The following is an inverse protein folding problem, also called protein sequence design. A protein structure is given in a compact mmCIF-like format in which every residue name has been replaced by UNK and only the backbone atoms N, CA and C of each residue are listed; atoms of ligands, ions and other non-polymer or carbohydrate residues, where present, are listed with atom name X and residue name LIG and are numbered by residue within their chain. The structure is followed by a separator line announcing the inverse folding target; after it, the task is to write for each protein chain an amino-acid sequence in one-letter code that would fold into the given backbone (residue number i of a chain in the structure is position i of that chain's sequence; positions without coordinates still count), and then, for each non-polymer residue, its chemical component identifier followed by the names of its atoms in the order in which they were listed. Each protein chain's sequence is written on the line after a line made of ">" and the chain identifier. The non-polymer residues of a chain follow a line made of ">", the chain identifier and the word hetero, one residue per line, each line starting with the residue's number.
data_IF_097556634922
#
_entry.id   IF_097556634922
#
_cell.length_a   1.000
_cell.length_b   1.000
_cell.length_c   1.000
_cell.angle_alpha   90.00
_cell.angle_beta   90.00
_cell.angle_gamma   90.00
#
_symmetry.space_group_name_H-M   'P 1'
#
loop_
_entity.id
_entity.type
_entity.pdbx_description
1 polymer ?
#
# COMPACT_ATOMS: atom_id res chain seq x y z
N UNK A 1 21.60 -7.08 3.86
CA UNK A 1 19.77 -7.17 3.95
C UNK A 1 19.72 -8.19 5.35
N UNK A 2 20.29 -8.72 5.99
CA UNK A 2 20.67 -9.64 7.34
C UNK A 2 20.45 -8.52 8.58
N UNK A 3 20.94 -7.41 8.72
CA UNK A 3 21.61 -6.60 9.46
C UNK A 3 19.74 -6.05 10.18
N UNK A 4 18.98 -5.60 9.06
CA UNK A 4 17.58 -4.99 9.98
C UNK A 4 16.89 -5.95 10.47
N UNK A 5 16.82 -7.29 10.11
CA UNK A 5 15.93 -8.21 10.98
C UNK A 5 16.38 -8.66 12.29
N UNK A 6 17.79 -8.67 12.44
CA UNK A 6 18.30 -8.72 13.98
C UNK A 6 18.09 -7.38 15.09
N UNK A 7 18.12 -6.29 13.70
CA UNK A 7 18.16 -4.41 15.23
C UNK A 7 16.61 -4.74 15.09
N UNK A 8 15.13 -5.20 14.19
CA UNK A 8 14.24 -5.23 14.60
C UNK A 8 13.63 -6.10 15.80
N UNK A 9 14.37 -7.49 15.76
CA UNK A 9 13.82 -8.55 16.89
C UNK A 9 14.75 -8.55 18.12
N UNK A 10 15.47 -6.98 18.29
CA UNK A 10 16.37 -7.10 19.47
C UNK A 10 15.95 -6.15 19.54
N UNK A 11 15.03 -4.77 19.20
CA UNK A 11 14.53 -4.10 19.41
C UNK A 11 12.80 -4.50 20.08
N UNK A 12 12.52 -5.20 19.91
CA UNK A 12 10.99 -5.81 19.87
C UNK A 12 11.55 -6.68 21.56
N UNK A 13 12.46 -7.11 21.73
CA UNK A 13 12.67 -7.68 23.10
C UNK A 13 13.13 -6.60 24.28
N UNK A 14 13.56 -5.73 23.93
CA UNK A 14 13.71 -4.50 24.61
C UNK A 14 12.50 -3.71 24.82
N UNK A 15 11.37 -3.67 23.76
CA UNK A 15 10.49 -3.09 23.90
C UNK A 15 9.25 -4.19 24.97
N UNK A 16 9.39 -4.25 25.50
CA UNK A 16 8.93 -5.51 26.89
C UNK A 16 8.71 -4.72 28.22
N UNK A 17 9.91 -3.60 27.98
CA UNK A 17 9.74 -2.90 29.13
C UNK A 17 9.53 -0.95 28.93
N UNK A 18 8.87 -0.71 27.50
CA UNK A 18 8.59 0.59 27.68
C UNK A 18 7.31 0.79 27.88
N UNK A 19 6.94 1.36 29.26
CA UNK A 19 5.44 1.96 30.25
C UNK A 19 4.93 2.56 28.75
N UNK A 20 3.39 2.28 28.73
CA UNK A 20 2.83 3.04 27.75
C UNK A 20 2.50 4.61 27.79
N UNK A 21 2.98 5.32 29.13
CA UNK A 21 3.17 6.98 29.02
C UNK A 21 4.49 6.91 28.22
N UNK A 22 5.37 6.42 27.97
CA UNK A 22 6.72 6.45 27.58
C UNK A 22 6.63 6.33 25.87
N UNK A 23 5.35 4.77 25.41
CA UNK A 23 5.87 4.86 24.37
C UNK A 23 4.71 5.71 23.28
N UNK A 24 3.47 6.49 24.35
CA UNK A 24 2.58 7.29 23.84
C UNK A 24 3.54 8.46 23.57
N UNK A 25 4.10 8.86 24.36
CA UNK A 25 5.18 10.37 24.06
C UNK A 25 6.13 9.97 23.08
N UNK A 26 6.53 8.73 23.10
CA UNK A 26 7.63 8.32 21.55
C UNK A 26 6.60 8.85 20.61
N UNK A 27 5.65 7.95 20.30
CA UNK A 27 4.47 8.13 19.07
C UNK A 27 3.95 9.32 18.92
N UNK A 28 3.81 10.47 19.50
CA UNK A 28 3.32 11.71 20.08
C UNK A 28 4.83 12.73 19.00
N UNK A 29 6.30 12.39 19.64
CA UNK A 29 7.59 12.82 19.20
C UNK A 29 7.34 12.40 17.69
N UNK A 30 7.10 11.32 17.30
CA UNK A 30 7.63 10.65 16.06
C UNK A 30 6.57 11.86 14.92
N UNK A 31 4.91 11.47 15.38
CA UNK A 31 4.42 12.25 14.61
C UNK A 31 4.77 13.53 14.32
N UNK A 32 5.01 14.54 15.35
CA UNK A 32 4.90 15.77 15.67
C UNK A 32 6.25 16.34 14.76
N UNK A 33 7.28 15.32 14.23
CA UNK A 33 8.48 15.15 13.34
C UNK A 33 7.92 15.08 11.88
N UNK A 34 7.10 14.28 11.71
CA UNK A 34 6.36 13.75 10.30
C UNK A 34 5.63 15.19 10.20
N UNK A 35 4.64 15.37 10.98
CA UNK A 35 3.75 16.56 10.56
C UNK A 35 4.85 18.29 10.17
N UNK A 36 6.09 18.03 11.20
CA UNK A 36 7.03 19.27 10.97
C UNK A 36 7.03 19.39 9.14
N UNK A 37 7.49 18.04 9.00
CA UNK A 37 8.07 17.86 7.31
C UNK A 37 6.82 17.85 6.48
N UNK A 38 5.54 18.19 6.64
CA UNK A 38 4.55 18.49 5.80
C UNK A 38 4.36 18.66 5.16
N UNK A 39 5.19 20.33 4.60
CA UNK A 39 5.76 21.11 3.80
C UNK A 39 6.77 20.15 2.71
N UNK A 40 7.29 19.17 3.13
CA UNK A 40 7.79 18.11 2.23
C UNK A 40 7.91 17.33 1.68
N UNK A 41 6.41 16.71 1.96
CA UNK A 41 5.77 16.11 1.35
C UNK A 41 4.70 16.46 0.07
N UNK A 42 4.34 17.94 -0.23
CA UNK A 42 4.10 18.58 -1.11
C UNK A 42 5.08 18.76 -2.15
N UNK A 43 5.12 18.62 -3.56
CA UNK A 43 5.68 18.79 -4.17
C UNK A 43 6.27 19.97 -5.18
N UNK A 44 6.34 20.79 -5.59
CA UNK A 44 6.70 22.12 -6.15
C UNK A 44 5.69 22.25 -7.17
N UNK A 45 4.47 22.85 -7.02
CA UNK A 45 3.71 23.36 -8.09
C UNK A 45 2.36 22.43 -7.34
N UNK A 46 1.91 22.47 -5.85
CA UNK A 46 0.81 21.87 -5.31
C UNK A 46 0.80 20.31 -5.55
N UNK A 47 1.63 19.90 -6.34
CA UNK A 47 1.48 18.49 -6.36
C UNK A 47 2.11 17.27 -5.34
N UNK A 48 1.55 16.25 -5.04
CA UNK A 48 2.13 15.63 -4.02
C UNK A 48 2.76 13.97 -4.35
N UNK A 49 3.75 13.91 -3.62
CA UNK A 49 4.10 13.16 -3.60
C UNK A 49 3.77 11.85 -2.85
N UNK A 50 3.12 10.72 -3.98
CA UNK A 50 1.98 9.62 -3.90
C UNK A 50 2.98 8.47 -2.60
N UNK A 51 4.28 7.88 -3.05
CA UNK A 51 4.98 7.62 -2.51
C UNK A 51 5.20 8.10 -0.28
N UNK A 52 5.38 8.91 -0.48
CA UNK A 52 5.79 9.61 0.61
C UNK A 52 4.10 9.67 1.26
N UNK A 53 3.46 10.15 0.75
CA UNK A 53 2.12 9.91 1.40
C UNK A 53 1.29 8.50 2.12
N UNK A 54 1.98 7.17 1.26
CA UNK A 54 1.67 5.99 1.44
C UNK A 54 2.44 5.57 2.57
N UNK A 55 4.06 6.34 3.09
CA UNK A 55 4.67 6.01 4.09
C UNK A 55 3.96 6.98 5.04
N UNK A 56 3.02 7.94 4.86
CA UNK A 56 2.38 8.43 6.42
C UNK A 56 1.39 7.74 6.41
N UNK A 57 0.22 7.34 5.81
CA UNK A 57 -0.91 5.97 6.07
C UNK A 57 -0.29 5.35 6.54
N UNK A 58 0.38 4.39 5.96
CA UNK A 58 1.53 3.58 7.02
C UNK A 58 1.95 3.68 8.62
N UNK A 59 2.30 4.81 8.53
CA UNK A 59 2.76 4.74 10.01
C UNK A 59 1.11 5.26 10.89
N UNK A 60 0.46 6.15 10.42
CA UNK A 60 -1.24 6.59 10.74
C UNK A 60 -2.01 5.33 11.47
N UNK A 61 -1.81 4.07 10.30
CA UNK A 61 -2.32 2.71 10.70
C UNK A 61 -1.48 1.73 11.59
N UNK A 62 -0.29 1.73 11.87
CA UNK A 62 0.40 1.15 12.56
C UNK A 62 0.18 2.09 14.33
N UNK A 63 0.11 3.11 14.31
CA UNK A 63 0.39 3.75 15.39
C UNK A 63 -1.06 3.77 16.39
N UNK A 64 -2.61 3.37 15.19
CA UNK A 64 -3.40 3.91 15.56
C UNK A 64 -3.84 5.13 15.76
N UNK A 65 -3.72 5.65 14.61
CA UNK A 65 -4.12 7.03 14.87
C UNK A 65 -4.83 7.62 13.59
N UNK A 66 -5.71 6.87 12.90
CA UNK A 66 -6.38 6.51 11.87
C UNK A 66 -7.64 7.41 12.48
N UNK A 67 -8.34 7.59 13.99
CA UNK A 67 -9.63 7.84 14.31
C UNK A 67 -8.97 9.89 14.11
N UNK A 68 -7.99 10.14 14.34
CA UNK A 68 -7.49 11.18 14.81
C UNK A 68 -6.99 12.09 13.03
N UNK A 69 -6.46 11.34 12.45
CA UNK A 69 -6.26 11.71 11.20
C UNK A 69 -6.48 11.41 9.76
N UNK A 70 -7.84 11.59 9.68
CA UNK A 70 -8.78 11.44 8.98
C UNK A 70 -8.45 12.11 7.33
N UNK A 71 -8.07 13.16 7.46
CA UNK A 71 -8.02 13.73 6.40
C UNK A 71 -6.77 13.90 5.74
N UNK A 72 -5.42 12.62 5.85
CA UNK A 72 -4.54 12.48 5.40
C UNK A 72 -5.39 11.30 4.32
N UNK A 73 -6.13 10.27 4.62
CA UNK A 73 -7.34 9.13 3.73
C UNK A 73 -8.00 9.92 1.94
N UNK A 74 -8.01 11.32 3.11
CA UNK A 74 -8.92 12.05 2.37
C UNK A 74 -8.16 12.76 0.95
N UNK A 75 -7.12 13.01 1.30
CA UNK A 75 -6.01 13.59 0.13
C UNK A 75 -6.02 12.59 -0.85
N UNK A 76 -5.85 10.97 -0.08
CA UNK A 76 -5.68 10.30 -1.40
C UNK A 76 -6.74 10.25 -2.00
N UNK A 77 -7.92 10.63 -1.93
CA UNK A 77 -9.37 10.25 -2.80
C UNK A 77 -9.29 11.68 -3.84
N UNK A 78 -8.96 12.67 -3.40
CA UNK A 78 -8.72 13.59 -4.04
C UNK A 78 -7.99 13.62 -4.71
N UNK A 79 -7.04 13.20 -5.20
CA UNK A 79 -5.98 12.96 -6.09
C UNK A 79 -5.94 11.64 -6.95
N UNK A 80 -6.85 10.52 -6.54
CA UNK A 80 -7.02 9.80 -7.78
C UNK A 80 -7.40 10.15 -9.03
N UNK A 81 -6.18 9.22 -9.85
CA UNK A 81 -6.85 9.77 -11.50
C UNK A 81 -8.01 8.82 -11.80
N UNK A 82 -8.55 9.36 -12.83
CA UNK A 82 -9.80 8.96 -13.54
C UNK A 82 -9.76 7.48 -14.00
N UNK A 83 -9.00 6.90 -13.88
CA UNK A 83 -8.72 5.51 -14.66
C UNK A 83 -9.12 4.44 -13.00
N UNK A 84 -8.80 4.77 -11.36
CA UNK A 84 -9.02 4.66 -10.39
C UNK A 84 -7.98 3.97 -9.71
N UNK A 85 -6.76 4.77 -10.62
CA UNK A 85 -5.46 4.43 -9.74
C UNK A 85 -4.59 5.64 -9.37
N UNK A 86 -2.73 5.68 -9.00
CA UNK A 86 -2.52 6.51 -8.79
C UNK A 86 -0.88 6.87 -9.27
N UNK A 87 -0.67 7.84 -9.69
CA UNK A 87 0.93 8.16 -10.12
C UNK A 87 1.57 8.16 -9.02
N UNK A 88 2.82 8.51 -9.05
CA UNK A 88 4.04 8.45 -8.14
C UNK A 88 3.47 10.35 -7.63
N UNK A 89 3.37 11.27 -8.90
CA UNK A 89 3.66 12.42 -8.38
C UNK A 89 2.22 12.45 -8.39
N UNK A 90 1.21 13.15 -8.01
CA UNK A 90 -0.29 13.46 -7.82
C UNK A 90 -0.33 14.58 -9.16
N UNK A 91 -1.74 13.70 -9.90
CA UNK A 91 -2.12 14.75 -11.21
C UNK A 91 -1.17 14.58 -12.67
N UNK A 92 -0.34 13.66 -12.18
CA UNK A 92 0.64 12.73 -13.77
C UNK A 92 -0.59 12.15 -14.25
N UNK A 93 -0.63 12.15 -15.50
CA UNK A 93 -1.74 11.13 -16.36
C UNK A 93 -0.83 9.45 -16.42
N UNK A 94 0.44 9.15 -15.97
CA UNK A 94 1.00 7.64 -16.00
C UNK A 94 0.30 7.10 -14.42
N UNK A 95 0.17 6.33 -14.24
CA UNK A 95 -0.79 5.13 -13.16
C UNK A 95 0.07 4.31 -13.20
N UNK A 96 0.59 4.45 -11.77
CA UNK A 96 1.47 3.60 -11.14
C UNK A 96 0.76 2.38 -10.37
N UNK A 97 1.08 0.70 -11.22
CA UNK A 97 0.04 -0.43 -10.14
C UNK A 97 0.87 -0.29 -9.22
N UNK A 98 1.85 -0.44 -8.93
CA UNK A 98 2.61 -0.45 -7.35
C UNK A 98 2.29 0.63 -6.34
N UNK A 99 2.45 1.75 -6.73
CA UNK A 99 1.48 2.94 -6.19
C UNK A 99 0.15 2.79 -5.44
N UNK A 100 -0.95 2.66 -6.89
CA UNK A 100 -1.90 2.15 -6.99
C UNK A 100 -2.52 1.26 -5.55
N UNK A 101 -1.53 0.14 -6.16
CA UNK A 101 -1.82 -1.20 -4.99
C UNK A 101 -1.57 -1.02 -3.39
N UNK A 102 -0.73 -0.15 -3.37
CA UNK A 102 -0.17 0.23 -1.50
C UNK A 102 -0.55 1.63 -1.41
N UNK A 103 -1.48 2.32 -1.83
CA UNK A 103 -2.30 3.30 -1.47
C UNK A 103 -3.73 2.81 -1.35
N UNK A 104 -4.25 1.83 -2.13
CA UNK A 104 -5.57 1.05 -2.28
C UNK A 104 -5.47 0.39 -0.98
N UNK A 105 -4.46 -0.41 -0.93
CA UNK A 105 -4.42 -1.18 0.46
C UNK A 105 -4.37 -0.30 1.91
N UNK A 106 -4.09 0.82 1.99
CA UNK A 106 -3.81 1.37 3.29
C UNK A 106 -5.49 2.40 3.02
N UNK A 107 -5.92 2.48 2.07
CA UNK A 107 -7.48 3.02 2.04
C UNK A 107 -8.53 2.03 2.51
N UNK A 108 -7.98 0.89 2.05
CA UNK A 108 -9.26 -0.21 2.37
C UNK A 108 -8.70 -0.95 4.49
N UNK A 109 -7.56 -0.54 4.85
CA UNK A 109 -8.00 -1.03 6.26
C UNK A 109 -8.17 0.73 6.33
N UNK A 110 -7.62 1.51 6.34
CA UNK A 110 -7.90 2.87 6.88
C UNK A 110 -9.82 2.70 7.10
N UNK A 111 -10.41 2.36 6.28
CA UNK A 111 -12.18 2.25 6.20
C UNK A 111 -12.47 1.48 7.03
N UNK A 112 -12.18 0.52 7.61
CA UNK A 112 -12.25 -0.48 8.45
C UNK A 112 -13.13 0.74 9.77
N UNK A 113 -12.13 1.85 9.63
CA UNK A 113 -12.22 2.18 11.54
C UNK A 113 -13.40 4.05 10.49
N UNK A 114 -12.84 4.31 9.71
CA UNK A 114 -13.19 5.70 9.11
C UNK A 114 -15.09 5.59 8.74
N UNK A 115 -14.96 4.64 7.78
CA UNK A 115 -16.37 3.86 7.48
C UNK A 115 -16.86 5.04 6.48
N UNK A 116 -16.11 6.04 6.03
CA UNK A 116 -15.92 6.79 4.80
C UNK A 116 -16.83 6.67 3.39
N UNK A 117 -17.54 6.99 3.05
CA UNK A 117 -18.33 6.59 1.62
C UNK A 117 -17.65 6.80 0.44
N UNK A 118 -16.78 8.24 0.16
CA UNK A 118 -15.64 8.66 -0.59
C UNK A 118 -14.84 7.54 -0.57
N UNK A 119 -14.02 7.28 0.92
CA UNK A 119 -12.88 6.29 0.97
C UNK A 119 -13.44 4.71 -0.11
N UNK A 120 -14.67 4.42 0.29
CA UNK A 120 -15.35 3.14 0.11
C UNK A 120 -15.22 3.38 -1.59
N UNK A 121 -15.73 4.20 -1.98
CA UNK A 121 -15.81 4.91 -4.02
C UNK A 121 -14.76 4.66 -4.80
N UNK A 122 -13.75 4.83 -3.81
CA UNK A 122 -12.54 5.12 -4.16
C UNK A 122 -11.72 4.14 -4.46
N UNK A 123 -12.22 2.72 -3.36
CA UNK A 123 -11.24 2.01 -3.35
C UNK A 123 -12.01 0.74 -4.38
N UNK A 124 -13.30 1.15 -4.85
CA UNK A 124 -13.88 0.50 -5.41
C UNK A 124 -13.77 0.36 -6.77
N UNK A 125 -13.37 1.60 -6.81
CA UNK A 125 -12.81 1.95 -8.65
C UNK A 125 -11.01 1.41 -8.71
N UNK A 126 -10.77 1.65 -7.63
CA UNK A 126 -9.26 1.19 -7.56
C UNK A 126 -9.05 -0.43 -8.09
N UNK A 127 -10.40 -1.29 -7.18
CA UNK A 127 -10.49 -2.67 -7.61
C UNK A 127 -10.84 -3.18 -9.51
N UNK A 128 -11.53 -2.50 -10.00
CA UNK A 128 -11.82 -2.32 -11.13
C UNK A 128 -11.08 -1.71 -11.78
N UNK A 129 -10.17 -0.90 -11.38
CA UNK A 129 -9.23 -0.38 -12.67
C UNK A 129 -7.73 -1.84 -12.47
N UNK A 130 -7.62 -2.12 -11.34
CA UNK A 130 -6.41 -3.53 -10.84
C UNK A 130 -7.07 -4.93 -11.63
N UNK A 131 -8.47 -5.07 -11.54
CA UNK A 131 -8.87 -6.23 -12.38
C UNK A 131 -8.61 -5.98 -14.10
N UNK A 132 -8.90 -4.77 -14.28
CA UNK A 132 -8.86 -4.78 -16.11
C UNK A 132 -7.62 -4.58 -16.81
N UNK A 133 -6.31 -4.58 -15.82
CA UNK A 133 -5.16 -4.73 -16.03
C UNK A 133 -3.97 -5.56 -15.90
N UNK A 134 -4.85 -6.87 -15.60
CA UNK A 134 -4.08 -7.99 -15.32
C UNK A 134 -3.66 -9.04 -17.04
N UNK A 135 -2.74 -8.78 -16.84
CA UNK A 135 -2.37 -10.03 -17.83
C UNK A 135 -2.42 -11.01 -18.10
N UNK A 136 -2.64 -11.86 -19.31
CA UNK A 136 -2.87 -13.45 -19.68
C UNK A 136 -2.57 -14.18 -18.99
N UNK A 137 -1.51 -14.05 -18.73
CA UNK A 137 -0.18 -15.04 -17.92
C UNK A 137 -0.14 -14.74 -16.42
N UNK A 138 -1.34 -13.63 -15.95
CA UNK A 138 -1.74 -13.64 -14.95
C UNK A 138 -1.01 -12.27 -13.48
N UNK A 139 0.14 -11.96 -14.36
CA UNK A 139 0.94 -10.74 -13.89
C UNK A 139 0.24 -9.55 -13.70
N UNK A 140 0.76 -8.52 -13.37
CA UNK A 140 0.53 -7.66 -13.65
C UNK A 140 2.09 -6.50 -13.99
N UNK A 141 2.08 -5.13 -14.53
CA UNK A 141 2.57 -4.80 -15.15
C UNK A 141 3.51 -3.48 -14.08
N UNK A 142 4.23 -2.47 -13.92
CA UNK A 142 4.99 -1.70 -13.55
C UNK A 142 5.95 -1.04 -13.96
N UNK A 143 6.06 0.35 -15.18
CA UNK A 143 7.29 0.71 -15.25
C UNK A 143 8.46 0.87 -14.76
N UNK A 144 7.99 0.77 -13.40
CA UNK A 144 9.47 1.33 -12.38
C UNK A 144 10.04 0.14 -11.54
N UNK A 145 8.91 -0.76 -11.55
CA UNK A 145 8.97 -2.35 -10.56
C UNK A 145 9.02 -3.43 -11.22
N UNK A 146 9.59 -4.81 -11.25
CA UNK A 146 9.18 -5.62 -11.34
C UNK A 146 7.79 -6.51 -11.85
N UNK A 147 7.52 -7.24 -12.36
CA UNK A 147 6.43 -7.73 -12.79
C UNK A 147 6.42 -8.80 -11.28
N UNK A 148 7.14 -9.15 -10.64
CA UNK A 148 6.89 -10.14 -9.76
C UNK A 148 6.59 -9.40 -8.81
N UNK A 149 7.48 -8.24 -8.03
CA UNK A 149 7.28 -7.32 -7.09
C UNK A 149 5.24 -6.61 -7.25
N UNK A 150 5.32 -6.30 -8.51
CA UNK A 150 4.55 -5.76 -8.73
C UNK A 150 3.21 -6.60 -8.71
N UNK A 151 3.07 -7.98 -9.30
CA UNK A 151 2.11 -8.47 -8.83
C UNK A 151 1.98 -9.10 -7.24
N UNK A 152 3.18 -9.43 -6.75
CA UNK A 152 3.19 -9.30 -5.14
C UNK A 152 2.08 -8.76 -4.58
N UNK A 153 2.75 -7.21 -4.60
CA UNK A 153 1.65 -6.16 -4.52
C UNK A 153 0.15 -6.02 -4.71
N UNK A 154 -0.17 -6.40 -5.94
CA UNK A 154 -1.25 -6.30 -6.18
C UNK A 154 -2.24 -8.25 -5.72
N UNK A 155 -1.40 -8.71 -5.40
CA UNK A 155 -2.28 -9.75 -5.07
C UNK A 155 -2.58 -9.78 -3.30
N UNK A 156 -1.18 -9.18 -2.11
CA UNK A 156 -1.73 -8.33 -1.10
C UNK A 156 -3.11 -7.56 -1.42
N UNK A 157 -2.80 -6.58 -2.36
CA UNK A 157 -4.43 -5.44 -2.57
C UNK A 157 -5.71 -5.63 -2.74
N UNK A 158 -5.68 -7.34 -3.44
CA UNK A 158 -7.00 -7.78 -3.49
C UNK A 158 -7.07 -8.54 -2.74
N UNK A 159 -6.56 -9.35 -1.83
CA UNK A 159 -6.78 -10.38 -0.22
C UNK A 159 -7.22 -9.09 0.72
N UNK A 160 -6.66 -8.50 0.47
CA UNK A 160 -7.10 -6.89 2.04
C UNK A 160 -8.50 -6.60 1.39
N UNK A 161 -8.74 -6.32 0.33
CA UNK A 161 -9.95 -5.72 -0.42
C UNK A 161 -11.06 -6.91 0.31
N UNK A 162 -10.62 -8.26 -0.04
CA UNK A 162 -11.92 -9.35 -0.20
C UNK A 162 -12.17 -9.36 1.45
N UNK A 163 -11.10 -9.18 2.35
CA UNK A 163 -11.05 -9.46 3.93
C UNK A 163 -12.12 -8.17 4.35
N UNK A 164 -11.47 -6.83 3.73
CA UNK A 164 -12.12 -5.58 4.35
C UNK A 164 -13.45 -5.53 4.49
N UNK A 165 -13.61 -5.90 2.82
CA UNK A 165 -15.29 -5.52 1.64
C UNK A 165 -15.81 -6.64 2.19
N UNK A 166 -15.76 -7.76 2.77
CA UNK A 166 -16.51 -9.06 3.15
C UNK A 166 -17.20 -8.92 1.48
N UNK A 167 -15.94 -9.58 0.62
CA UNK A 167 -16.20 -9.93 -0.38
C UNK A 167 -15.46 -11.06 -0.83
N UNK A 168 -15.14 -12.28 0.06
CA UNK A 168 -14.62 -13.60 -0.07
C UNK A 168 -15.27 -14.15 -1.28
N UNK A 169 -16.32 -14.14 -1.93
CA UNK A 169 -17.24 -14.92 -2.59
C UNK A 169 -16.93 -14.17 -4.05
N UNK A 170 -16.11 -13.11 -4.28
CA UNK A 170 -16.55 -12.52 -5.54
C UNK A 170 -15.24 -13.40 -6.39
N UNK A 171 -15.85 -14.22 -8.01
CA UNK A 171 -15.54 -14.89 -8.02
C UNK A 171 -14.21 -14.40 -9.61
N UNK A 172 -14.61 -12.94 -9.63
CA UNK A 172 -13.64 -12.47 -10.26
C UNK A 172 -12.55 -11.89 -9.39
N UNK A 173 -12.48 -11.56 -8.36
CA UNK A 173 -11.18 -11.49 -7.41
C UNK A 173 -10.69 -12.25 -7.07
N UNK A 174 -11.04 -13.89 -6.98
CA UNK A 174 -10.36 -15.39 -6.57
C UNK A 174 -9.70 -15.67 -8.03
N UNK A 175 -10.29 -15.30 -9.17
CA UNK A 175 -9.79 -15.47 -10.27
C UNK A 175 -8.18 -15.26 -10.65
N UNK A 176 -8.23 -13.74 -10.56
CA UNK A 176 -7.33 -12.96 -10.61
C UNK A 176 -6.37 -13.21 -9.64
N UNK A 177 -6.60 -13.19 -8.85
CA UNK A 177 -5.81 -13.88 -7.65
C UNK A 177 -5.27 -15.39 -7.15
N UNK A 178 -5.80 -16.14 -7.66
CA UNK A 178 -5.22 -17.48 -8.62
C UNK A 178 -4.45 -17.23 -9.51
N UNK A 179 -4.23 -16.47 -10.47
CA UNK A 179 -3.62 -16.22 -11.46
C UNK A 179 -2.53 -15.39 -11.53
N UNK A 180 -2.51 -14.33 -10.57
CA UNK A 180 -1.18 -14.11 -10.15
C UNK A 180 -0.75 -14.62 -8.79
N UNK A 181 -0.99 -15.36 -7.93
CA UNK A 181 -0.29 -16.52 -7.13
C UNK A 181 0.43 -17.55 -8.00
N UNK A 182 -0.16 -18.22 -9.54
CA UNK A 182 0.44 -19.17 -10.40
C UNK A 182 1.53 -18.45 -10.87
N UNK A 183 1.26 -17.23 -11.66
CA UNK A 183 2.75 -16.47 -11.42
C UNK A 183 4.01 -16.27 -11.04
N UNK A 184 3.51 -15.94 -9.67
CA UNK A 184 4.57 -15.27 -8.73
C UNK A 184 5.01 -16.88 -8.45
N UNK A 185 4.30 -18.35 -8.78
CA UNK A 185 4.90 -19.82 -7.90
C UNK A 185 5.96 -20.36 -8.93
N UNK A 186 5.62 -19.86 -10.23
CA UNK A 186 6.69 -20.13 -11.26
C UNK A 186 7.92 -19.29 -11.03
N UNK A 187 8.48 -18.35 -10.59
CA UNK A 187 9.67 -17.39 -10.15
C UNK A 187 10.33 -18.20 -8.51
N UNK A 188 9.17 -19.13 -8.13
CA UNK A 188 10.35 -19.65 -6.78
C UNK A 188 10.98 -20.51 -7.46
N UNK A 189 12.66 -20.96 -7.20
CA UNK A 189 13.44 -21.76 -7.23
C UNK A 189 13.15 -23.56 -6.19
N UNK A 190 13.45 -24.47 -7.04
CA UNK A 190 13.39 -25.68 -5.70
C UNK A 190 13.79 -25.60 -5.07
N UNK A 191 15.02 -24.38 -4.46
CA UNK A 191 15.74 -24.36 -2.89
C UNK A 191 14.39 -23.27 -2.41
N UNK A 192 13.39 -23.03 -2.62
CA UNK A 192 12.43 -21.87 -2.03
C UNK A 192 12.78 -20.38 -2.06
N UNK A 193 13.94 -19.99 -3.13
CA UNK A 193 14.33 -19.09 -2.94
C UNK A 193 13.70 -18.35 -4.32
N UNK A 194 13.13 -16.78 -4.51
CA UNK A 194 12.69 -16.32 -5.28
C UNK A 194 13.68 -16.01 -6.90
N UNK A 195 13.60 -15.82 -7.77
CA UNK A 195 14.35 -15.74 -9.10
C UNK A 195 14.98 -13.76 -8.65
N UNK A 196 15.75 -13.84 -8.67
CA UNK A 196 16.02 -12.20 -8.97
C UNK A 196 16.59 -11.64 -10.56
N UNK A 197 15.52 -12.38 -10.86
CA UNK A 197 15.52 -11.56 -12.97
C UNK A 197 14.63 -10.47 -12.98
N UNK A 198 14.80 -9.27 -11.88
CA UNK A 198 13.74 -8.27 -11.86
C UNK A 198 13.53 -6.87 -11.83
N UNK A 199 14.96 -7.14 -12.12
CA UNK A 199 15.31 -5.60 -12.53
C UNK A 199 15.53 -5.14 -14.18
N UNK A 200 15.20 -5.50 -15.07
CA UNK A 200 14.65 -4.98 -16.58
C UNK A 200 15.37 -5.89 -17.28
N UNK A 201 15.22 -5.33 -18.35
CA UNK A 201 15.75 -5.50 -20.17
C UNK A 201 16.20 -4.03 -20.20
#
# INVERSE_FOLDING_TARGET
>A
MMGWKILILNHWKTMTTIDKEELDSLIQSEWSYLESKKSEWSLLEGKQDMEVLEHVLRCILHLDLTPEKPQEFKECVKVQNPDGGWSKESHTDKTSMWITTFVGLKLCRGNLILKDSDIQATVDKTLEYVLSMQEEDGHWSDPEWSHLDTTCSVTCFLTIYQVTQDKTDDERINKARIKGFDFITQWQRDSGLWKDDTFHP
#
